data_IF_891486343509
#
_entry.id   IF_891486343509
#
_cell.length_a   1.000
_cell.length_b   1.000
_cell.length_c   1.000
_cell.angle_alpha   90.00
_cell.angle_beta   90.00
_cell.angle_gamma   90.00
#
_symmetry.space_group_name_H-M   'P 1'
#
loop_
_entity.id
_entity.type
_entity.pdbx_description
1 polymer ?
#
# COMPACT_ATOMS: atom_id res chain seq x y z
N UNK A 1 36.68 -65.70 -11.01
CA UNK A 1 36.58 -66.35 -10.04
C UNK A 1 35.68 -66.69 -9.03
N UNK A 2 34.44 -67.13 -9.71
CA UNK A 2 33.72 -68.26 -9.14
C UNK A 2 32.98 -67.85 -7.50
N UNK A 3 31.63 -68.25 -7.50
CA UNK A 3 30.91 -69.11 -7.48
C UNK A 3 29.40 -68.38 -6.43
N UNK A 4 28.24 -67.82 -7.57
CA UNK A 4 27.25 -68.93 -7.61
C UNK A 4 26.88 -69.59 -6.37
N UNK A 5 25.66 -69.31 -5.66
CA UNK A 5 23.87 -70.25 -5.43
C UNK A 5 22.84 -69.43 -4.59
N UNK A 6 21.81 -69.33 -5.07
CA UNK A 6 20.38 -70.21 -5.01
C UNK A 6 20.36 -70.96 -3.76
N UNK A 7 18.95 -70.75 -3.04
CA UNK A 7 17.79 -70.65 -3.68
C UNK A 7 16.74 -71.32 -2.33
N UNK A 8 15.32 -71.06 -2.30
CA UNK A 8 14.31 -71.88 -2.48
C UNK A 8 13.64 -71.02 -1.25
N UNK A 9 12.13 -70.72 -1.73
CA UNK A 9 10.80 -71.20 -1.32
C UNK A 9 10.16 -71.40 0.52
N UNK A 10 9.32 -70.38 0.71
CA UNK A 10 7.98 -71.49 1.72
C UNK A 10 6.97 -70.54 1.74
N UNK A 11 5.88 -70.80 0.53
CA UNK A 11 4.61 -70.14 1.11
C UNK A 11 4.14 -70.06 2.51
N UNK A 12 3.45 -69.35 2.75
CA UNK A 12 2.09 -69.94 4.13
C UNK A 12 1.27 -68.73 4.33
N UNK A 13 0.11 -68.45 3.72
CA UNK A 13 -1.08 -67.62 4.01
C UNK A 13 -1.74 -67.59 5.20
N UNK A 14 -2.13 -66.79 6.11
CA UNK A 14 -2.97 -66.75 6.92
C UNK A 14 -3.76 -65.74 6.63
N UNK A 15 -4.87 -65.94 6.23
CA UNK A 15 -6.15 -64.41 6.19
C UNK A 15 -6.80 -64.37 8.11
N UNK A 16 -6.78 -63.48 8.37
CA UNK A 16 -7.35 -62.94 9.51
C UNK A 16 -8.47 -61.84 9.34
N UNK A 17 -9.47 -61.65 9.05
CA UNK A 17 -10.70 -60.99 9.02
C UNK A 17 -10.93 -59.94 10.24
N UNK A 18 -10.85 -58.70 9.82
CA UNK A 18 -10.75 -57.70 11.07
C UNK A 18 -11.87 -57.26 10.56
N UNK A 19 -12.95 -57.40 11.34
CA UNK A 19 -14.31 -56.40 11.34
C UNK A 19 -14.18 -55.02 11.53
N UNK A 20 -14.02 -54.13 11.38
CA UNK A 20 -14.26 -52.38 11.39
C UNK A 20 -15.41 -51.78 11.47
N UNK A 21 -15.87 -51.42 13.02
CA UNK A 21 -17.22 -51.07 12.98
C UNK A 21 -17.08 -49.79 12.81
N UNK A 22 -17.28 -49.28 11.27
CA UNK A 22 -17.28 -47.33 10.65
C UNK A 22 -18.20 -46.91 11.98
N UNK A 23 -17.77 -46.32 12.73
CA UNK A 23 -18.69 -45.19 12.79
C UNK A 23 -18.66 -43.44 12.37
N UNK A 24 -19.61 -42.82 12.18
CA UNK A 24 -19.43 -41.71 10.94
C UNK A 24 -19.83 -40.66 12.23
N UNK A 25 -18.50 -40.01 12.50
CA UNK A 25 -18.10 -39.14 13.28
C UNK A 25 -18.50 -37.63 12.61
N UNK A 26 -20.07 -37.30 12.16
CA UNK A 26 -20.21 -36.55 11.31
C UNK A 26 -19.42 -34.58 11.76
N UNK A 27 -18.64 -34.79 11.56
CA UNK A 27 -17.68 -33.24 12.02
C UNK A 27 -18.08 -32.43 10.71
N UNK A 28 -19.06 -31.28 10.85
CA UNK A 28 -19.31 -30.18 10.21
C UNK A 28 -17.76 -28.99 10.71
N UNK A 29 -16.93 -29.21 9.41
CA UNK A 29 -15.72 -28.41 9.12
C UNK A 29 -16.59 -27.12 8.27
N UNK A 30 -16.90 -25.87 9.04
CA UNK A 30 -17.00 -24.67 8.25
C UNK A 30 -15.76 -24.70 7.33
N UNK A 31 -15.84 -25.70 6.01
CA UNK A 31 -14.94 -24.78 5.38
C UNK A 31 -15.20 -23.53 4.78
N UNK A 32 -14.19 -22.17 5.00
CA UNK A 32 -14.38 -21.18 4.49
C UNK A 32 -13.76 -21.42 2.80
N UNK A 33 -14.38 -21.73 1.65
CA UNK A 33 -14.28 -21.91 0.50
C UNK A 33 -13.68 -20.72 0.08
N UNK A 34 -12.54 -20.88 -0.32
CA UNK A 34 -12.35 -19.88 -1.64
C UNK A 34 -12.97 -20.67 -2.85
N UNK A 35 -14.12 -19.83 -3.49
CA UNK A 35 -14.68 -20.09 -4.00
C UNK A 35 -13.95 -20.23 -5.53
N UNK A 36 -13.32 -21.20 -6.01
CA UNK A 36 -12.62 -21.78 -6.80
C UNK A 36 -14.00 -22.18 -7.89
N UNK A 37 -14.03 -21.03 -8.96
CA UNK A 37 -15.18 -21.03 -9.92
C UNK A 37 -14.69 -22.84 -10.97
N UNK A 38 -16.21 -22.83 -10.61
CA UNK A 38 -16.15 -23.87 -11.86
C UNK A 38 -15.43 -23.93 -13.09
N UNK A 39 -14.36 -24.79 -14.10
CA UNK A 39 -14.15 -24.42 -14.66
C UNK A 39 -15.02 -24.70 -16.00
N UNK A 40 -15.07 -23.44 -17.04
CA UNK A 40 -15.89 -23.38 -18.12
C UNK A 40 -16.90 -22.55 -18.41
N UNK A 41 -17.24 -21.55 -17.00
CA UNK A 41 -18.35 -20.28 -17.46
C UNK A 41 -18.31 -19.50 -18.17
N UNK A 42 -16.77 -19.50 -18.66
CA UNK A 42 -16.16 -18.46 -20.05
C UNK A 42 -15.84 -16.94 -19.56
N UNK A 43 -16.32 -16.52 -18.07
CA UNK A 43 -15.85 -15.18 -17.89
C UNK A 43 -14.12 -15.49 -17.87
N UNK A 44 -13.24 -15.81 -18.02
CA UNK A 44 -12.10 -15.94 -17.85
C UNK A 44 -11.39 -15.91 -19.29
N UNK A 45 -12.11 -16.31 -20.79
CA UNK A 45 -11.73 -16.60 -22.18
C UNK A 45 -12.49 -14.96 -22.27
N UNK A 46 -13.93 -14.13 -21.65
CA UNK A 46 -13.98 -12.87 -21.89
C UNK A 46 -13.30 -11.61 -21.19
N UNK A 47 -12.78 -12.00 -20.48
CA UNK A 47 -11.49 -11.36 -19.35
C UNK A 47 -10.68 -10.84 -20.41
N UNK A 48 -9.97 -12.00 -20.59
CA UNK A 48 -8.26 -12.26 -21.80
C UNK A 48 -8.91 -11.56 -23.09
N UNK A 49 -9.70 -12.07 -24.00
CA UNK A 49 -10.20 -11.43 -25.13
C UNK A 49 -10.44 -9.50 -24.39
N UNK A 50 -11.15 -9.03 -23.69
CA UNK A 50 -11.08 -7.13 -23.57
C UNK A 50 -9.53 -7.27 -22.97
N UNK A 51 -8.73 -7.96 -22.12
CA UNK A 51 -7.58 -7.69 -22.06
C UNK A 51 -6.40 -7.55 -23.16
N UNK A 52 -7.21 -7.84 -23.92
CA UNK A 52 -6.15 -8.22 -25.66
C UNK A 52 -6.49 -7.05 -26.74
N UNK A 53 -7.54 -6.49 -26.18
CA UNK A 53 -8.09 -5.11 -27.26
C UNK A 53 -7.78 -4.26 -26.54
N UNK A 54 -6.81 -3.92 -25.23
CA UNK A 54 -6.65 -2.53 -24.50
C UNK A 54 -5.23 -2.20 -24.68
N UNK A 55 -4.85 -1.59 -25.44
CA UNK A 55 -3.22 -1.17 -26.30
C UNK A 55 -2.55 -0.77 -25.05
N UNK A 56 -3.15 -0.37 -23.88
CA UNK A 56 -2.08 0.22 -22.72
C UNK A 56 -1.78 -1.56 -22.26
N UNK A 57 -2.80 -3.01 -22.18
CA UNK A 57 -1.99 -4.08 -22.08
C UNK A 57 -1.86 -4.91 -23.28
N UNK A 58 -2.01 -4.89 -23.97
CA UNK A 58 -1.42 -5.69 -25.31
C UNK A 58 -0.36 -6.35 -25.01
N UNK A 59 -0.57 -7.85 -25.51
CA UNK A 59 0.23 -8.86 -24.69
C UNK A 59 0.13 -9.63 -26.35
N UNK A 60 1.35 -10.22 -26.78
CA UNK A 60 1.75 -11.28 -27.74
C UNK A 60 0.36 -12.11 -27.70
N UNK A 61 0.09 -12.78 -28.72
CA UNK A 61 -1.19 -14.08 -28.24
C UNK A 61 -0.78 -15.35 -26.81
N UNK A 62 0.36 -15.52 -26.98
CA UNK A 62 1.21 -16.67 -25.97
C UNK A 62 0.72 -16.26 -24.51
N UNK A 63 0.73 -14.75 -24.14
CA UNK A 63 1.13 -14.29 -23.13
C UNK A 63 -0.55 -13.86 -22.91
N UNK A 64 -1.54 -13.85 -23.45
CA UNK A 64 -2.85 -13.35 -23.68
C UNK A 64 -3.83 -14.48 -22.85
N UNK A 65 -2.85 -16.26 -23.17
CA UNK A 65 -3.35 -17.16 -22.76
C UNK A 65 -2.93 -17.20 -21.41
N UNK A 66 -1.50 -16.85 -20.94
CA UNK A 66 -1.27 -16.85 -19.83
C UNK A 66 -1.60 -15.89 -18.71
N UNK A 67 -2.43 -15.13 -18.96
CA UNK A 67 -2.98 -13.52 -18.22
C UNK A 67 -3.87 -14.88 -17.11
N UNK A 68 -3.61 -14.22 -15.90
CA UNK A 68 -4.44 -14.65 -14.36
C UNK A 68 -5.55 -13.61 -14.63
N UNK A 69 -6.58 -14.12 -14.12
CA UNK A 69 -7.80 -13.67 -14.10
C UNK A 69 -8.57 -14.17 -12.53
N UNK A 70 -8.43 -13.26 -11.79
CA UNK A 70 -8.49 -13.05 -10.62
C UNK A 70 -9.85 -12.63 -10.26
N UNK A 71 -11.38 -13.57 -9.47
CA UNK A 71 -12.00 -13.06 -8.94
C UNK A 71 -12.41 -12.72 -7.50
N UNK A 72 -12.54 -11.52 -7.10
CA UNK A 72 -11.91 -10.69 -5.84
C UNK A 72 -13.54 -11.05 -5.25
N UNK A 73 -14.93 -10.60 -6.27
CA UNK A 73 -16.08 -10.93 -5.30
C UNK A 73 -16.34 -11.06 -6.58
N UNK A 74 -17.98 -11.98 -6.20
CA UNK A 74 -19.57 -12.04 -7.07
C UNK A 74 -20.67 -12.56 -6.59
N UNK A 75 -21.86 -11.72 -7.33
CA UNK A 75 -23.18 -11.60 -6.75
C UNK A 75 -23.82 -11.78 -7.94
N UNK A 76 -24.48 -13.75 -7.89
CA UNK A 76 -25.19 -13.54 -9.43
C UNK A 76 -24.53 -13.76 -10.55
N UNK A 77 -24.91 -12.91 -11.51
CA UNK A 77 -24.71 -12.31 -12.48
C UNK A 77 -23.53 -11.49 -12.67
N UNK A 78 -22.64 -11.30 -11.76
CA UNK A 78 -21.94 -10.23 -11.64
C UNK A 78 -20.47 -10.76 -11.00
N UNK A 79 -19.70 -9.71 -11.38
CA UNK A 79 -17.83 -10.39 -11.14
C UNK A 79 -17.50 -9.13 -11.21
N UNK A 80 -16.23 -8.85 -9.91
CA UNK A 80 -15.44 -7.55 -9.78
C UNK A 80 -14.34 -8.63 -9.43
N UNK A 81 -13.36 -8.18 -10.23
CA UNK A 81 -11.84 -8.54 -10.68
C UNK A 81 -10.60 -7.98 -10.56
N UNK A 82 -9.73 -8.82 -11.07
CA UNK A 82 -8.22 -8.04 -11.65
C UNK A 82 -7.84 -8.85 -12.50
N UNK A 83 -7.41 -8.86 -13.84
CA UNK A 83 -6.54 -9.58 -14.81
C UNK A 83 -5.39 -9.11 -14.81
N UNK A 84 -4.28 -9.89 -15.04
CA UNK A 84 -3.17 -9.81 -14.76
C UNK A 84 -1.91 -10.31 -15.84
N UNK A 85 -1.63 -9.42 -17.06
CA UNK A 85 -0.64 -10.11 -18.28
C UNK A 85 1.08 -10.20 -17.53
N UNK A 86 1.37 -11.46 -17.29
CA UNK A 86 2.56 -11.63 -16.75
C UNK A 86 3.33 -11.36 -18.17
N UNK A 87 4.83 -10.72 -17.79
CA UNK A 87 5.89 -9.99 -18.28
C UNK A 87 6.69 -11.49 -18.51
N UNK A 88 7.62 -10.13 -19.95
CA UNK A 88 8.67 -10.52 -20.10
C UNK A 88 9.87 -11.52 -18.93
N UNK A 89 10.83 -11.72 -19.37
CA UNK A 89 11.96 -12.32 -18.63
C UNK A 89 12.41 -11.32 -17.94
N UNK A 90 12.41 -9.71 -17.65
CA UNK A 90 13.09 -8.78 -17.32
C UNK A 90 12.25 -7.84 -16.54
N UNK A 91 10.92 -8.32 -16.38
CA UNK A 91 9.70 -6.81 -16.56
C UNK A 91 8.96 -7.11 -15.05
N UNK A 92 7.78 -5.97 -14.95
CA UNK A 92 6.73 -6.40 -14.16
C UNK A 92 5.85 -6.34 -14.50
N UNK A 93 4.53 -7.17 -14.55
CA UNK A 93 3.27 -7.30 -15.00
C UNK A 93 2.55 -6.59 -15.28
N UNK A 94 1.77 -6.52 -16.44
CA UNK A 94 0.42 -5.34 -16.76
C UNK A 94 -0.81 -5.62 -15.99
N UNK A 95 -1.28 -4.80 -15.22
CA UNK A 95 -2.68 -5.63 -14.58
C UNK A 95 -3.49 -4.28 -14.43
N UNK A 96 -4.89 -4.34 -14.37
CA UNK A 96 -5.60 -3.54 -14.30
C UNK A 96 -7.36 -4.56 -13.50
N UNK A 97 -8.23 -3.45 -12.77
CA UNK A 97 -9.60 -4.14 -12.37
C UNK A 97 -10.44 -4.40 -13.56
N UNK A 98 -11.35 -5.05 -13.53
CA UNK A 98 -12.73 -5.29 -14.39
C UNK A 98 -13.76 -5.62 -13.46
N UNK A 99 -14.38 -5.19 -14.33
CA UNK A 99 -16.53 -5.76 -13.74
C UNK A 99 -16.80 -6.21 -14.98
N UNK A 100 -17.87 -7.37 -14.52
CA UNK A 100 -18.46 -8.12 -15.37
C UNK A 100 -19.36 -8.28 -15.17
N UNK A 101 -20.54 -8.51 -16.00
CA UNK A 101 -21.78 -8.81 -15.71
C UNK A 101 -22.08 -10.32 -16.93
N UNK A 102 -22.98 -10.78 -16.60
CA UNK A 102 -23.36 -12.58 -17.29
C UNK A 102 -24.44 -11.73 -17.96
N UNK A 103 -24.66 -12.28 -19.93
CA UNK A 103 -25.89 -12.00 -20.06
C UNK A 103 -26.43 -12.98 -20.82
N UNK A 104 -25.87 -14.74 -20.74
CA UNK A 104 -26.41 -15.73 -20.60
C UNK A 104 -25.24 -16.61 -20.31
N UNK A 105 -25.76 -18.03 -20.65
CA UNK A 105 -25.00 -19.29 -20.10
C UNK A 105 -23.04 -19.14 -19.99
N UNK A 106 -22.70 -18.61 -21.39
CA UNK A 106 -21.75 -18.15 -21.24
C UNK A 106 -20.87 -16.67 -21.85
N UNK A 107 -21.91 -16.18 -22.32
CA UNK A 107 -21.52 -14.75 -22.57
C UNK A 107 -21.48 -13.76 -21.34
N UNK A 108 -20.51 -12.37 -21.27
CA UNK A 108 -20.30 -11.95 -20.54
C UNK A 108 -19.61 -10.28 -21.00
N UNK A 109 -20.47 -9.53 -20.66
CA UNK A 109 -19.64 -8.44 -20.89
C UNK A 109 -19.10 -7.76 -19.70
N UNK A 110 -17.54 -7.40 -20.24
CA UNK A 110 -16.48 -7.37 -19.30
C UNK A 110 -16.14 -5.85 -19.64
N UNK A 111 -15.90 -5.24 -18.44
CA UNK A 111 -15.23 -3.89 -19.13
C UNK A 111 -14.06 -3.51 -17.96
N UNK A 112 -12.89 -2.71 -18.44
CA UNK A 112 -11.78 -2.85 -17.94
C UNK A 112 -11.79 -1.13 -17.67
N UNK A 113 -11.13 -0.95 -15.96
CA UNK A 113 -11.49 0.32 -14.90
C UNK A 113 -10.36 1.36 -16.47
N UNK A 114 -10.72 2.35 -16.00
CA UNK A 114 -10.46 3.80 -16.99
C UNK A 114 -11.47 4.01 -17.87
N UNK A 115 -12.41 2.88 -18.61
CA UNK A 115 -13.27 3.31 -19.89
C UNK A 115 -14.37 3.92 -18.98
N UNK A 116 -15.26 4.31 -19.81
CA UNK A 116 -16.65 4.26 -19.64
C UNK A 116 -17.31 3.60 -19.61
N UNK A 117 -17.10 2.47 -20.25
CA UNK A 117 -17.76 1.29 -19.92
C UNK A 117 -17.93 0.88 -18.34
N UNK A 118 -16.91 0.41 -18.08
CA UNK A 118 -16.40 -0.09 -16.55
C UNK A 118 -17.14 1.29 -15.47
N UNK A 119 -16.98 2.25 -15.63
CA UNK A 119 -17.78 3.33 -15.12
C UNK A 119 -18.94 3.29 -14.95
N UNK A 120 -19.80 2.79 -16.19
CA UNK A 120 -21.25 2.32 -16.19
C UNK A 120 -21.08 1.49 -16.03
N UNK A 121 -20.99 -0.09 -15.76
CA UNK A 121 -21.40 -1.77 -15.72
C UNK A 121 -21.19 -1.37 -14.18
N UNK A 122 -20.30 -0.52 -13.59
CA UNK A 122 -19.65 -0.64 -11.92
C UNK A 122 -20.98 0.27 -11.32
N UNK A 123 -21.43 1.49 -12.06
CA UNK A 123 -22.46 1.77 -11.05
C UNK A 123 -23.92 0.94 -11.24
N UNK A 124 -23.79 -0.27 -12.28
CA UNK A 124 -25.35 -0.95 -12.12
C UNK A 124 -24.87 -1.78 -11.00
N UNK A 125 -23.63 -2.29 -10.83
CA UNK A 125 -23.19 -3.80 -9.96
C UNK A 125 -23.78 -3.42 -9.13
N UNK A 126 -24.56 -4.64 -8.13
CA UNK A 126 -24.62 -4.80 -6.75
C UNK A 126 -23.49 -4.37 -5.56
N UNK A 127 -24.07 -3.79 -4.62
CA UNK A 127 -23.51 -3.42 -3.58
C UNK A 127 -22.45 -4.28 -3.20
N UNK A 128 -22.44 -5.26 -3.02
CA UNK A 128 -22.08 -6.72 -2.57
C UNK A 128 -20.91 -7.12 -3.60
N UNK A 129 -20.91 -6.46 -4.66
CA UNK A 129 -19.73 -6.62 -5.81
C UNK A 129 -19.12 -5.51 -5.72
N UNK A 130 -19.14 -4.38 -6.04
CA UNK A 130 -18.62 -3.28 -5.88
C UNK A 130 -19.76 -1.93 -5.54
N UNK A 131 -18.91 -1.94 -3.59
CA UNK A 131 -19.88 -0.85 -2.87
C UNK A 131 -19.94 0.47 -3.42
N UNK A 132 -20.45 1.43 -2.71
CA UNK A 132 -20.93 2.41 -3.20
C UNK A 132 -20.01 3.67 -3.13
N UNK A 133 -19.24 3.27 -1.87
CA UNK A 133 -17.80 4.11 -1.61
C UNK A 133 -16.95 4.06 -2.74
N UNK A 134 -16.73 2.60 -3.45
CA UNK A 134 -15.32 1.71 -4.27
C UNK A 134 -16.22 2.21 -5.90
N UNK A 135 -17.41 2.84 -5.76
CA UNK A 135 -18.02 3.29 -7.42
C UNK A 135 -17.70 4.52 -7.64
N UNK A 136 -17.44 5.40 -6.08
CA UNK A 136 -17.33 6.73 -6.36
C UNK A 136 -15.54 7.04 -6.94
N UNK A 137 -14.62 6.35 -6.05
CA UNK A 137 -13.29 5.77 -6.37
C UNK A 137 -13.16 5.27 -7.56
N UNK A 138 -13.42 4.90 -7.92
CA UNK A 138 -13.17 3.72 -9.40
C UNK A 138 -13.77 4.63 -10.22
N UNK A 139 -14.58 5.47 -10.57
CA UNK A 139 -15.46 6.44 -11.65
C UNK A 139 -14.49 7.76 -11.45
N UNK A 140 -13.93 7.88 -10.27
CA UNK A 140 -12.74 9.40 -10.21
C UNK A 140 -11.84 9.53 -11.77
N UNK A 141 -12.46 10.68 -11.90
CA UNK A 141 -11.14 10.81 -13.39
C UNK A 141 -10.55 12.39 -12.63
N UNK A 142 -9.18 12.02 -12.91
CA UNK A 142 -7.55 12.88 -12.43
C UNK A 142 -7.91 14.50 -13.12
N UNK A 143 -8.04 14.96 -12.11
CA UNK A 143 -8.13 16.36 -12.96
C UNK A 143 -7.45 17.24 -13.52
N UNK A 144 -5.96 17.00 -13.16
CA UNK A 144 -4.72 17.47 -13.61
C UNK A 144 -3.56 16.59 -13.77
N UNK A 145 -2.53 16.58 -14.87
CA UNK A 145 -1.70 15.86 -15.09
C UNK A 145 -0.29 16.36 -14.31
N UNK A 146 0.19 17.57 -13.90
CA UNK A 146 1.30 18.44 -13.15
C UNK A 146 1.59 18.21 -12.08
N UNK A 147 0.01 18.07 -11.17
CA UNK A 147 -0.05 17.75 -9.73
C UNK A 147 -0.59 16.82 -9.48
N UNK A 148 -0.12 15.52 -8.78
CA UNK A 148 -1.03 14.20 -8.75
C UNK A 148 -1.01 14.53 -6.99
N UNK A 149 -0.04 15.14 -6.16
CA UNK A 149 -1.02 15.00 -4.89
C UNK A 149 -0.31 13.81 -3.99
N UNK A 150 0.20 12.60 -4.82
CA UNK A 150 1.34 11.97 -4.36
C UNK A 150 2.87 11.92 -3.63
N UNK A 151 2.84 11.69 -2.40
CA UNK A 151 4.03 11.47 -1.68
C UNK A 151 4.91 10.49 -2.29
N UNK A 152 6.08 10.46 -2.30
CA UNK A 152 6.81 9.41 -2.32
C UNK A 152 6.11 7.94 -1.40
N UNK A 153 6.83 6.38 -1.86
CA UNK A 153 6.57 5.36 -0.98
C UNK A 153 6.87 4.97 0.51
N UNK A 154 7.26 5.91 0.98
CA UNK A 154 8.09 6.55 2.52
C UNK A 154 7.43 7.24 3.55
N UNK A 155 8.21 7.16 4.41
CA UNK A 155 7.80 8.26 5.60
C UNK A 155 8.07 9.85 5.09
N UNK A 156 7.28 10.71 5.28
CA UNK A 156 7.73 12.12 5.03
C UNK A 156 8.88 12.40 5.78
N UNK A 157 10.26 12.99 5.54
CA UNK A 157 11.50 13.65 5.83
C UNK A 157 12.35 12.60 5.91
N UNK A 158 11.99 11.13 5.59
CA UNK A 158 13.21 10.13 5.32
C UNK A 158 13.62 10.26 3.78
N UNK A 159 14.61 9.71 3.69
CA UNK A 159 15.28 9.80 1.96
C UNK A 159 15.68 8.43 1.90
N UNK A 160 15.12 7.93 0.54
CA UNK A 160 15.36 6.37 -0.09
C UNK A 160 16.25 6.46 -1.22
N UNK A 161 16.70 5.82 -2.21
CA UNK A 161 17.29 5.47 -3.20
C UNK A 161 16.25 5.41 -3.77
N UNK A 162 16.76 6.32 -5.65
CA UNK A 162 16.02 5.85 -6.72
C UNK A 162 16.66 5.05 -7.12
N UNK A 163 16.50 3.69 -7.31
CA UNK A 163 17.24 2.62 -7.39
C UNK A 163 17.62 2.31 -8.90
N UNK A 164 16.07 2.51 -9.93
CA UNK A 164 15.60 2.73 -10.81
C UNK A 164 15.42 4.05 -11.42
N UNK A 165 15.69 4.67 -12.19
CA UNK A 165 15.04 5.94 -12.75
C UNK A 165 13.96 5.74 -13.59
N UNK A 166 12.96 6.82 -14.17
CA UNK A 166 11.82 6.63 -14.93
C UNK A 166 12.51 5.37 -16.24
N UNK A 167 11.26 4.30 -16.30
CA UNK A 167 11.59 3.33 -16.97
C UNK A 167 9.47 2.40 -17.57
N UNK A 168 9.82 1.76 -18.10
CA UNK A 168 8.33 1.42 -18.92
C UNK A 168 7.94 0.50 -17.94
N UNK A 169 6.97 -0.31 -17.44
CA UNK A 169 6.79 -1.00 -16.57
C UNK A 169 7.53 -2.66 -17.08
N UNK A 170 7.76 -2.99 -18.24
CA UNK A 170 8.62 -3.78 -18.88
C UNK A 170 10.04 -2.82 -19.75
N UNK A 171 10.51 -2.35 -18.34
CA UNK A 171 11.43 -1.63 -18.34
C UNK A 171 11.74 -0.99 -19.78
N UNK A 172 11.84 -1.49 -20.94
CA UNK A 172 11.69 -0.66 -22.05
C UNK A 172 10.40 -0.33 -22.45
N UNK A 173 9.18 -0.42 -22.24
CA UNK A 173 8.40 -0.58 -22.58
C UNK A 173 8.04 1.07 -22.59
N UNK A 174 6.98 1.68 -23.51
CA UNK A 174 6.59 3.17 -23.05
C UNK A 174 4.85 3.20 -22.44
N UNK A 175 4.62 4.17 -22.12
CA UNK A 175 5.07 5.05 -21.93
C UNK A 175 6.22 4.81 -20.52
N UNK A 176 7.23 5.52 -20.00
CA UNK A 176 7.91 5.44 -18.65
C UNK A 176 7.05 5.55 -17.34
N UNK A 177 6.31 5.07 -17.06
CA UNK A 177 5.82 4.68 -15.97
C UNK A 177 5.81 4.68 -14.66
N UNK A 178 6.91 4.00 -14.65
CA UNK A 178 7.61 3.49 -13.44
C UNK A 178 9.04 4.28 -12.70
N UNK A 179 9.36 3.45 -11.64
CA UNK A 179 10.10 4.10 -11.15
C UNK A 179 10.56 3.03 -9.54
N UNK A 180 11.66 2.65 -9.65
CA UNK A 180 11.84 1.93 -8.79
C UNK A 180 12.41 2.38 -7.63
N UNK A 181 12.41 2.26 -6.30
CA UNK A 181 12.61 2.73 -5.13
C UNK A 181 13.55 1.93 -4.09
N UNK A 182 14.50 2.19 -3.02
CA UNK A 182 14.77 1.19 -2.21
C UNK A 182 15.67 1.67 -1.42
N UNK A 183 15.86 1.09 -0.10
CA UNK A 183 16.93 1.47 1.47
C UNK A 183 15.65 2.17 2.45
N UNK A 184 16.16 3.33 2.96
CA UNK A 184 15.15 3.49 4.55
C UNK A 184 15.46 2.06 5.52
N UNK A 185 14.34 1.75 5.92
CA UNK A 185 13.74 1.02 6.82
C UNK A 185 13.14 -0.42 6.18
N UNK A 186 13.00 0.04 4.69
CA UNK A 186 12.55 -1.20 3.65
C UNK A 186 10.97 -1.12 3.12
N UNK A 187 10.25 -0.28 4.68
CA UNK A 187 8.40 -0.31 4.69
C UNK A 187 8.16 1.11 3.68
N UNK A 188 7.41 0.09 2.46
CA UNK A 188 6.82 0.66 1.46
C UNK A 188 4.97 1.15 2.10
N UNK A 189 4.63 2.45 1.72
CA UNK A 189 3.80 3.25 2.56
C UNK A 189 3.09 3.63 1.23
N UNK A 190 1.79 3.92 1.58
CA UNK A 190 0.42 4.60 0.90
C UNK A 190 1.25 6.18 0.46
N UNK A 191 1.04 6.86 -0.96
CA UNK A 191 1.79 8.25 -1.36
C UNK A 191 0.55 9.04 -0.92
N UNK A 192 -0.73 8.54 -0.87
CA UNK A 192 -2.03 9.13 -0.50
C UNK A 192 -3.06 8.43 0.01
N UNK A 193 -4.24 8.46 0.45
CA UNK A 193 -5.48 7.53 0.89
C UNK A 193 -6.00 6.97 -0.31
N UNK A 194 -6.66 5.91 -0.38
CA UNK A 194 -7.25 5.25 -1.41
C UNK A 194 -7.71 3.77 -0.84
N UNK A 195 -8.09 2.74 -2.13
CA UNK A 195 -8.33 1.95 -2.08
C UNK A 195 -7.70 0.72 -2.46
N UNK A 196 -7.24 -0.21 -1.41
CA UNK A 196 -5.90 -1.41 -1.66
C UNK A 196 -6.94 -2.67 -2.51
N UNK A 197 -6.26 -3.08 -3.63
CA UNK A 197 -6.74 -4.15 -4.56
C UNK A 197 -5.30 -5.01 -4.61
N UNK A 198 -5.55 -6.21 -4.77
CA UNK A 198 -4.23 -6.89 -4.47
C UNK A 198 -4.53 -8.27 -5.82
N UNK A 199 -3.81 -8.34 -6.79
CA UNK A 199 -4.11 -9.31 -8.44
C UNK A 199 -2.66 -10.16 -7.93
N UNK A 200 -3.03 -11.43 -8.72
CA UNK A 200 -1.90 -12.17 -8.72
C UNK A 200 -1.36 -12.54 -7.42
N UNK A 201 -2.03 -12.98 -6.80
CA UNK A 201 -1.82 -13.23 -5.13
C UNK A 201 -1.28 -14.55 -4.99
N UNK A 202 0.07 -14.70 -4.67
CA UNK A 202 0.93 -15.84 -4.88
C UNK A 202 1.70 -15.92 -3.79
N UNK A 203 1.94 -16.81 -3.09
CA UNK A 203 3.42 -17.19 -2.25
C UNK A 203 2.95 -16.46 -0.72
N UNK A 204 2.14 -15.56 -0.61
CA UNK A 204 2.04 -14.32 0.36
C UNK A 204 2.69 -13.54 -0.31
N UNK A 205 3.04 -12.83 -1.65
CA UNK A 205 3.13 -11.83 -2.19
C UNK A 205 1.80 -11.66 -3.26
N UNK A 206 1.89 -10.84 -4.04
CA UNK A 206 0.81 -10.01 -4.68
C UNK A 206 1.27 -8.50 -5.70
N UNK A 207 0.62 -7.84 -6.89
CA UNK A 207 1.09 -6.71 -7.40
C UNK A 207 0.04 -6.70 -6.31
N UNK A 208 0.44 -5.10 -5.73
CA UNK A 208 -0.91 -4.43 -5.10
C UNK A 208 -1.04 -2.72 -5.74
N UNK A 209 -2.60 -2.66 -5.75
CA UNK A 209 -2.93 -1.30 -6.67
C UNK A 209 -3.44 -0.31 -5.54
N UNK A 210 -2.94 0.62 -5.39
CA UNK A 210 -4.05 2.03 -4.81
C UNK A 210 -4.70 2.49 -5.53
N UNK A 211 -6.13 2.88 -5.62
CA UNK A 211 -6.45 3.70 -6.60
C UNK A 211 -7.16 5.19 -5.70
N UNK A 212 -6.48 5.51 -5.79
CA UNK A 212 -6.58 7.09 -5.32
C UNK A 212 -8.18 7.71 -5.55
N UNK A 213 -8.56 8.89 -4.81
CA UNK A 213 -10.12 9.23 -5.30
C UNK A 213 -9.76 10.13 -5.91
N UNK A 214 -8.45 10.76 -6.28
CA UNK A 214 -8.04 11.62 -7.39
C UNK A 214 -7.63 11.73 -8.76
N UNK A 215 -8.17 9.88 -9.03
CA UNK A 215 -8.56 9.43 -9.91
C UNK A 215 -7.09 8.79 -10.52
N UNK A 216 -6.22 8.83 -9.78
CA UNK A 216 -4.32 8.42 -10.25
C UNK A 216 -4.93 7.04 -9.66
N UNK A 217 -4.00 5.70 -9.97
CA UNK A 217 -3.86 4.62 -9.98
C UNK A 217 -2.23 4.62 -9.53
N UNK A 218 -1.69 3.51 -8.54
CA UNK A 218 -0.26 3.47 -8.25
C UNK A 218 -0.29 2.07 -7.94
N UNK A 219 0.86 1.30 -8.29
CA UNK A 219 1.10 -0.22 -8.38
C UNK A 219 2.19 -0.30 -7.63
N UNK A 220 2.39 -1.03 -6.84
CA UNK A 220 3.51 -2.03 -6.29
C UNK A 220 3.72 -3.17 -6.66
N UNK A 221 5.21 -3.15 -7.13
CA UNK A 221 5.80 -5.06 -7.02
C UNK A 221 7.03 -5.31 -6.43
N UNK A 222 7.38 -6.25 -6.43
CA UNK A 222 8.77 -7.08 -5.40
C UNK A 222 8.14 -6.96 -4.13
N UNK A 223 7.06 -6.53 -3.35
CA UNK A 223 6.81 -6.45 -2.10
C UNK A 223 6.94 -7.68 -1.50
N UNK A 224 7.10 -8.02 0.01
CA UNK A 224 6.88 -9.01 0.60
C UNK A 224 6.36 -8.47 1.91
N UNK A 225 5.85 -8.87 2.51
CA UNK A 225 4.51 -8.81 4.23
C UNK A 225 4.21 -7.58 3.78
N UNK A 226 3.05 -8.19 3.32
CA UNK A 226 1.73 -6.99 2.71
C UNK A 226 0.93 -6.86 3.85
N UNK A 227 0.15 -5.95 3.33
CA UNK A 227 -1.00 -5.03 3.98
C UNK A 227 -2.43 -6.33 4.28
N UNK A 228 -2.68 -7.15 5.69
CA UNK A 228 -3.88 -7.73 4.93
C UNK A 228 -4.92 -7.01 5.81
N UNK A 229 -5.46 -6.44 4.48
CA UNK A 229 -6.78 -6.22 4.29
C UNK A 229 -7.94 -6.96 3.19
N UNK A 230 -8.92 -7.21 3.25
CA UNK A 230 -9.96 -6.99 2.13
C UNK A 230 -9.65 -6.23 0.97
N UNK A 231 -9.76 -6.55 -0.26
CA UNK A 231 -9.54 -5.71 -1.59
C UNK A 231 -10.80 -4.83 -1.47
N UNK A 232 -10.66 -3.37 -1.99
CA UNK A 232 -11.73 -2.54 -1.57
C UNK A 232 -11.12 -1.79 -0.58
N UNK A 233 -10.41 -2.24 0.65
CA UNK A 233 -10.38 -1.28 1.91
C UNK A 233 -9.72 -0.25 1.63
N UNK A 234 -10.73 0.86 2.30
CA UNK A 234 -10.22 2.17 2.17
C UNK A 234 -8.49 2.22 3.28
N UNK A 235 -7.71 3.04 2.88
CA UNK A 235 -6.99 2.71 3.62
C UNK A 235 -6.06 5.06 3.71
N UNK A 236 -5.65 5.70 4.50
CA UNK A 236 -5.52 6.64 4.44
C UNK A 236 -4.08 6.79 3.83
N UNK A 237 -3.33 8.14 3.44
CA UNK A 237 -1.82 8.09 3.98
C UNK A 237 -0.97 8.04 4.97
N UNK A 238 -0.14 7.12 4.21
CA UNK A 238 1.39 6.88 5.37
C UNK A 238 0.65 5.36 5.56
N UNK A 239 -0.01 4.79 5.31
CA UNK A 239 -0.55 3.70 5.93
C UNK A 239 0.68 2.46 5.19
N UNK A 240 0.97 1.62 5.69
CA UNK A 240 1.74 0.56 5.47
C UNK A 240 1.21 -0.11 4.44
N UNK A 241 1.68 -0.56 3.25
CA UNK A 241 1.72 -1.50 1.96
C UNK A 241 2.41 -2.89 2.18
N UNK A 242 3.53 -2.93 2.33
CA UNK A 242 4.58 -4.01 2.10
C UNK A 242 6.02 -3.48 2.66
N UNK A 243 6.47 -4.57 2.66
CA UNK A 243 8.26 -4.35 2.39
C UNK A 243 8.87 -4.56 0.77
N UNK A 244 9.98 -3.47 0.57
CA UNK A 244 10.90 -4.22 -0.58
C UNK A 244 10.97 -5.54 -0.37
N UNK A 245 11.25 -6.07 -1.65
CA UNK A 245 11.96 -7.58 -1.92
C UNK A 245 12.32 -7.67 -3.51
N UNK A 246 12.09 -9.07 -3.57
CA UNK A 246 12.52 -9.44 -4.59
C UNK A 246 11.25 -10.65 -5.36
N UNK A 247 10.00 -10.22 -4.64
CA UNK A 247 9.04 -11.46 -5.34
C UNK A 247 8.28 -11.58 -5.77
N UNK A 248 8.15 -11.92 -7.46
CA UNK A 248 7.52 -12.67 -8.63
C UNK A 248 6.38 -13.12 -8.87
N UNK A 249 5.02 -12.84 -7.93
CA UNK A 249 3.87 -13.91 -7.75
C UNK A 249 3.26 -13.54 -9.07
N UNK A 250 3.71 -12.53 -10.24
CA UNK A 250 3.32 -12.38 -11.24
C UNK A 250 4.20 -13.60 -13.01
N UNK A 251 5.52 -13.75 -12.16
CA UNK A 251 6.77 -13.56 -13.27
C UNK A 251 7.47 -12.74 -13.01
N UNK A 252 8.79 -12.21 -13.72
CA UNK A 252 9.52 -10.90 -14.45
C UNK A 252 10.82 -11.08 -13.36
N UNK A 253 11.44 -10.43 -13.08
CA UNK A 253 12.96 -10.00 -12.73
C UNK A 253 12.97 -9.49 -11.67
N UNK A 254 13.87 -9.20 -10.43
CA UNK A 254 14.50 -8.62 -9.72
C UNK A 254 15.89 -8.43 -9.39
N UNK A 255 16.67 -7.78 -9.49
CA UNK A 255 18.08 -7.84 -9.13
C UNK A 255 18.48 -7.63 -7.52
N UNK A 256 17.47 -7.26 -6.92
CA UNK A 256 18.04 -6.79 -5.90
C UNK A 256 16.95 -6.36 -5.00
N UNK A 257 16.78 -6.48 -3.97
CA UNK A 257 15.48 -5.52 -2.54
C UNK A 257 15.12 -4.09 -3.05
N UNK A 258 13.59 -4.05 -4.07
CA UNK A 258 13.37 -2.63 -3.94
C UNK A 258 11.85 -2.98 -4.06
N UNK A 259 11.02 -1.58 -4.53
CA UNK A 259 9.72 -1.44 -4.56
C UNK A 259 9.63 -1.01 -6.57
N UNK A 260 9.22 -1.37 -6.72
CA UNK A 260 8.92 -1.18 -8.82
C UNK A 260 7.39 -0.56 -8.37
N UNK A 261 7.12 0.90 -8.42
CA UNK A 261 6.32 1.86 -8.48
C UNK A 261 5.86 2.07 -9.61
N UNK A 262 4.58 2.10 -10.14
CA UNK A 262 3.99 2.78 -11.65
C UNK A 262 2.80 3.44 -11.09
N UNK A 263 2.88 4.23 -12.49
CA UNK A 263 1.42 5.45 -12.38
C UNK A 263 0.96 5.13 -13.27
N UNK A 264 -1.06 5.14 -13.45
CA UNK A 264 -1.70 4.89 -13.68
C UNK A 264 -3.09 5.90 -13.94
N UNK A 265 -3.68 5.97 -14.75
CA UNK A 265 -4.99 6.92 -15.08
C UNK A 265 -5.96 5.38 -15.13
N UNK A 266 -6.77 5.44 -14.01
CA UNK A 266 -7.35 4.02 -14.06
C UNK A 266 -6.42 2.89 -15.00
N UNK A 267 -6.84 1.99 -15.77
CA UNK A 267 -5.28 1.14 -16.27
C UNK A 267 -4.36 1.60 -17.32
N UNK A 268 -4.73 3.01 -18.03
CA UNK A 268 -3.94 3.62 -18.51
C UNK A 268 -2.49 3.80 -17.89
N UNK A 269 -1.23 3.58 -18.42
CA UNK A 269 0.13 3.94 -17.62
C UNK A 269 -0.32 5.12 -18.42
N UNK A 270 0.48 6.18 -17.74
CA UNK A 270 0.99 7.48 -17.64
C UNK A 270 2.36 7.71 -17.68
N UNK A 271 2.80 8.41 -17.75
CA UNK A 271 4.42 9.07 -18.00
C UNK A 271 4.98 9.83 -16.83
N UNK A 272 5.99 9.15 -15.99
CA UNK A 272 6.25 9.76 -14.40
C UNK A 272 7.09 11.22 -15.62
N UNK A 273 7.60 11.18 -16.41
CA UNK A 273 8.52 12.42 -17.06
C UNK A 273 7.34 13.63 -16.82
N UNK A 274 7.53 14.76 -16.19
CA UNK A 274 7.32 16.37 -15.57
C UNK A 274 6.21 16.10 -14.46
N UNK A 275 5.64 14.27 -14.07
CA UNK A 275 5.17 14.36 -12.64
C UNK A 275 5.83 14.82 -11.29
N UNK A 276 4.96 15.29 -10.26
CA UNK A 276 5.58 15.61 -9.04
C UNK A 276 5.28 14.43 -8.24
N UNK A 277 6.17 13.66 -7.16
CA UNK A 277 5.81 12.90 -6.51
C UNK A 277 6.72 12.87 -4.95
N UNK A 278 5.81 13.01 -4.07
CA UNK A 278 6.65 13.81 -3.03
C UNK A 278 7.98 15.03 -2.71
N UNK A 279 7.07 15.95 -3.30
CA UNK A 279 8.06 17.19 -3.68
C UNK A 279 9.01 17.28 -4.90
N UNK A 280 9.15 16.25 -5.83
CA UNK A 280 9.93 16.11 -7.03
C UNK A 280 9.78 15.72 -8.16
N UNK A 281 10.35 16.75 -8.70
CA UNK A 281 9.42 16.14 -10.55
C UNK A 281 10.20 15.14 -11.11
N UNK A 282 9.65 14.64 -11.95
CA UNK A 282 10.92 13.17 -12.48
C UNK A 282 11.06 13.45 -14.04
N UNK A 283 11.76 13.43 -14.69
CA UNK A 283 12.50 13.50 -15.80
C UNK A 283 12.99 12.41 -16.58
N UNK A 284 12.51 11.60 -17.60
CA UNK A 284 13.35 10.77 -18.41
C UNK A 284 14.45 10.98 -19.49
N UNK A 285 14.88 10.32 -18.85
CA UNK A 285 16.48 10.35 -20.19
C UNK A 285 16.34 9.95 -22.04
N UNK A 286 14.75 9.10 -21.96
CA UNK A 286 15.32 8.38 -23.26
C UNK A 286 15.60 7.29 -23.14
N UNK A 287 16.12 6.64 -22.07
CA UNK A 287 16.47 5.51 -21.75
C UNK A 287 15.60 4.93 -20.35
N UNK A 288 15.75 3.37 -20.58
CA UNK A 288 14.70 3.06 -19.43
C UNK A 288 15.96 3.13 -18.29
N UNK A 289 15.70 2.99 -17.06
CA UNK A 289 16.19 3.04 -15.67
C UNK A 289 17.37 4.96 -15.45
N UNK A 290 16.84 5.80 -16.64
CA UNK A 290 18.10 6.70 -16.47
C UNK A 290 17.09 8.20 -15.61
N UNK A 291 17.28 9.27 -16.29
CA UNK A 291 16.59 10.40 -15.66
C UNK A 291 17.11 10.79 -14.56
N UNK A 292 15.99 11.63 -14.53
CA UNK A 292 16.83 12.26 -12.81
C UNK A 292 14.99 12.98 -12.33
N UNK A 293 15.57 13.27 -10.85
CA UNK A 293 14.21 13.95 -10.39
C UNK A 293 14.91 15.28 -9.94
N UNK A 294 14.33 16.59 -10.18
CA UNK A 294 14.37 17.49 -9.82
C UNK A 294 13.72 18.25 -9.05
N UNK A 295 14.13 19.26 -7.62
CA UNK A 295 13.23 19.76 -6.79
C UNK A 295 14.43 21.48 -6.60
N UNK A 296 13.28 22.72 -6.68
CA UNK A 296 14.06 23.72 -6.39
C UNK A 296 15.56 23.85 -6.90
N UNK A 297 15.68 23.24 -7.90
CA UNK A 297 17.62 23.48 -8.86
C UNK A 297 18.10 22.30 -8.65
N UNK A 298 17.62 21.44 -7.46
CA UNK A 298 18.74 20.06 -7.30
C UNK A 298 18.23 19.45 -8.16
N UNK A 299 19.00 18.70 -8.94
CA UNK A 299 18.73 17.57 -9.57
C UNK A 299 19.14 16.16 -8.86
N UNK A 300 18.52 14.93 -9.25
CA UNK A 300 19.52 13.75 -8.33
C UNK A 300 18.63 12.76 -9.27
N UNK A 301 19.81 12.01 -10.08
CA UNK A 301 19.85 10.57 -11.03
C UNK A 301 19.43 9.81 -10.11
N UNK A 302 20.04 8.77 -11.26
CA UNK A 302 18.95 7.12 -10.94
C UNK A 302 20.28 6.79 -9.76
N UNK A 303 20.73 6.06 -8.54
CA UNK A 303 21.55 5.56 -7.44
C UNK A 303 21.29 6.76 -6.79
N UNK A 304 20.93 8.33 -6.82
CA UNK A 304 21.04 9.21 -5.86
C UNK A 304 19.35 8.80 -4.84
N UNK A 305 19.83 10.06 -3.95
CA UNK A 305 18.70 9.77 -2.54
C UNK A 305 17.91 10.83 -2.58
N UNK A 306 16.12 10.51 -2.39
CA UNK A 306 15.71 11.36 -2.82
C UNK A 306 14.31 11.70 -1.18
N UNK A 307 14.44 12.55 -0.66
CA UNK A 307 13.83 12.95 0.73
C UNK A 307 12.30 13.17 -0.08
N UNK A 308 11.64 12.30 0.89
CA UNK A 308 9.72 12.60 0.84
C UNK A 308 9.36 13.82 1.16
N UNK A 309 8.78 15.00 0.53
CA UNK A 309 8.63 16.32 1.03
C UNK A 309 6.96 16.12 1.68
N UNK A 310 6.56 15.14 1.05
CA UNK A 310 4.74 14.82 1.10
C UNK A 310 4.03 15.29 -0.10
N UNK A 311 2.83 14.82 -0.21
CA UNK A 311 1.86 15.04 -1.61
C UNK A 311 1.68 16.10 -1.92
N UNK A 312 2.12 17.47 -1.16
CA UNK A 312 2.00 18.67 -1.70
C UNK A 312 2.80 19.03 -2.90
N UNK A 313 2.43 20.28 -3.43
CA UNK A 313 3.06 20.74 -4.59
C UNK A 313 4.13 21.35 -4.12
N UNK A 314 5.55 21.30 -4.47
CA UNK A 314 6.49 22.19 -3.75
C UNK A 314 6.21 23.71 -3.41
N UNK A 315 6.61 24.28 -2.21
CA UNK A 315 6.35 25.31 -1.67
C UNK A 315 7.03 26.28 -2.32
N UNK A 316 6.50 27.03 -2.89
CA UNK A 316 7.34 28.17 -4.04
C UNK A 316 8.21 28.45 -2.94
N UNK A 317 9.87 28.37 -3.07
CA UNK A 317 11.26 28.84 -2.22
C UNK A 317 10.45 30.54 -1.53
N UNK A 318 10.60 30.66 -0.80
CA UNK A 318 9.92 31.84 0.05
C UNK A 318 10.64 33.09 -0.73
N UNK A 319 10.57 34.04 -1.34
CA UNK A 319 10.77 34.93 -1.78
C UNK A 319 12.10 35.48 -0.73
N UNK A 320 13.24 36.14 -1.24
CA UNK A 320 14.12 36.79 -0.48
C UNK A 320 13.18 37.95 0.64
N UNK A 321 13.41 37.66 1.80
CA UNK A 321 12.36 38.64 2.37
C UNK A 321 13.03 40.33 2.21
N UNK A 322 12.66 41.04 1.62
CA UNK A 322 12.84 42.15 1.65
C UNK A 322 14.03 42.85 2.99
N UNK A 323 15.13 43.23 2.78
CA UNK A 323 15.88 43.92 3.34
C UNK A 323 15.46 45.29 4.46
N UNK A 324 15.41 44.79 5.71
CA UNK A 324 14.56 46.27 6.49
C UNK A 324 14.57 47.39 5.91
N UNK A 325 14.09 48.05 5.44
CA UNK A 325 13.96 49.71 5.50
C UNK A 325 14.58 50.07 6.51
N UNK A 326 15.74 51.34 6.44
CA UNK A 326 16.50 51.77 7.44
C UNK A 326 15.21 52.16 8.57
N UNK A 327 15.57 51.78 9.97
CA UNK A 327 14.26 52.70 11.16
C UNK A 327 14.15 54.00 10.58
N UNK A 328 13.09 55.04 10.96
CA UNK A 328 12.61 55.80 10.77
C UNK A 328 13.14 56.44 12.25
N UNK A 329 14.56 57.32 12.78
CA UNK A 329 14.95 57.92 13.78
C UNK A 329 13.60 58.37 14.47
N UNK A 330 13.83 57.73 15.94
CA UNK A 330 12.73 58.16 17.11
C UNK A 330 12.35 59.35 17.11
N UNK A 331 10.53 59.67 17.12
CA UNK A 331 9.99 60.92 17.55
C UNK A 331 10.26 60.67 19.31
N UNK A 332 9.44 62.16 19.77
CA UNK A 332 9.60 61.87 21.06
C UNK A 332 8.81 61.36 21.68
N UNK A 333 9.14 61.09 23.28
CA UNK A 333 8.41 59.78 23.99
C UNK A 333 6.67 60.62 24.09
N UNK A 334 5.43 60.19 23.98
CA UNK A 334 4.65 60.54 24.75
C UNK A 334 4.56 60.77 26.18
N UNK A 335 3.77 61.40 26.92
CA UNK A 335 3.79 61.50 28.61
C UNK A 335 2.89 59.88 28.77
N UNK A 336 3.05 59.06 29.74
CA UNK A 336 1.98 58.12 30.66
C UNK A 336 0.56 58.31 30.67
N UNK A 337 -0.17 57.96 29.94
CA UNK A 337 -1.48 57.48 30.19
C UNK A 337 -1.80 56.77 31.04
N UNK A 338 -2.68 56.99 32.10
CA UNK A 338 -2.99 55.97 32.91
C UNK A 338 -3.43 54.35 32.70
N UNK A 339 -2.60 53.49 33.73
CA UNK A 339 -3.05 51.82 33.64
C UNK A 339 -3.88 51.58 33.53
N UNK A 340 -4.20 50.13 32.59
CA UNK A 340 -5.74 49.97 32.36
C UNK A 340 -6.09 49.10 33.50
N UNK A 341 -7.43 49.00 33.68
CA UNK A 341 -8.02 48.05 34.50
C UNK A 341 -7.33 46.16 34.22
N UNK A 342 -7.41 45.19 34.78
CA UNK A 342 -6.96 43.82 34.64
C UNK A 342 -7.34 43.37 33.63
N UNK A 343 -7.41 42.79 32.65
CA UNK A 343 -8.29 42.36 31.49
C UNK A 343 -8.45 40.75 32.42
N UNK A 344 -9.80 40.52 31.85
CA UNK A 344 -10.11 38.76 32.72
C UNK A 344 -9.36 37.75 31.72
N UNK A 345 -9.19 36.95 32.85
CA UNK A 345 -8.43 35.46 32.67
C UNK A 345 -8.99 35.08 31.51
N UNK A 346 -7.73 34.59 30.46
CA UNK A 346 -8.66 34.08 29.08
C UNK A 346 -9.33 32.25 30.12
N UNK A 347 -10.24 31.85 29.67
CA UNK A 347 -10.95 30.64 29.39
C UNK A 347 -10.08 29.34 28.59
N UNK A 348 -10.21 28.54 29.55
CA UNK A 348 -9.14 27.52 29.27
C UNK A 348 -9.28 26.59 27.51
N UNK A 349 -8.47 26.77 27.11
CA UNK A 349 -8.95 26.29 25.70
C UNK A 349 -9.33 24.63 25.60
N UNK A 350 -10.35 24.51 24.91
CA UNK A 350 -10.65 23.18 25.17
C UNK A 350 -9.85 21.85 24.62
N UNK A 351 -10.04 20.80 25.43
CA UNK A 351 -8.98 19.61 25.96
C UNK A 351 -9.28 19.27 24.42
N UNK A 352 -7.89 18.52 23.72
CA UNK A 352 -8.30 17.86 22.33
C UNK A 352 -8.73 16.42 22.45
N UNK A 353 -9.76 16.26 21.36
CA UNK A 353 -10.48 14.86 21.57
C UNK A 353 -9.02 13.74 21.77
N UNK A 354 -9.06 13.40 22.26
CA UNK A 354 -8.15 11.69 21.95
C UNK A 354 -8.28 10.88 20.82
N UNK A 355 -7.21 10.32 20.07
CA UNK A 355 -7.32 9.51 19.08
C UNK A 355 -6.88 8.50 19.48
N UNK A 356 -7.96 7.29 18.96
CA UNK A 356 -7.70 6.26 19.18
C UNK A 356 -6.29 5.07 18.45
N UNK A 357 -6.36 4.54 19.27
CA UNK A 357 -5.05 3.47 18.64
C UNK A 357 -5.38 2.04 19.08
N UNK A 358 -4.90 1.08 18.55
CA UNK A 358 -5.24 -0.46 18.72
C UNK A 358 -3.76 -1.10 18.96
N UNK A 359 -3.40 -2.09 20.04
CA UNK A 359 -2.15 -2.55 21.05
C UNK A 359 -2.04 -3.68 19.79
N UNK A 360 -1.14 -3.52 18.96
CA UNK A 360 -0.96 -4.85 17.98
C UNK A 360 0.81 -5.71 18.30
N UNK A 361 1.15 -6.44 19.30
CA UNK A 361 2.49 -7.27 19.94
C UNK A 361 2.87 -7.88 19.01
N UNK A 362 3.87 -8.34 19.27
CA UNK A 362 4.46 -9.34 18.26
C UNK A 362 3.49 -10.64 18.07
N UNK A 363 3.35 -11.76 17.63
CA UNK A 363 2.82 -12.86 17.35
C UNK A 363 3.31 -14.16 18.76
N UNK A 364 5.06 -14.43 18.61
CA UNK A 364 5.23 -15.09 19.12
C UNK A 364 6.28 -15.18 20.05
N UNK A 365 6.61 -13.96 20.60
CA UNK A 365 7.54 -13.56 21.66
C UNK A 365 6.96 -12.32 22.73
N UNK A 366 5.84 -12.34 23.27
CA UNK A 366 5.35 -11.02 23.69
C UNK A 366 3.79 -11.37 24.58
N UNK A 367 3.94 -11.38 25.68
CA UNK A 367 2.73 -11.52 26.26
C UNK A 367 1.87 -10.26 26.34
N UNK A 368 1.76 -9.62 25.47
CA UNK A 368 1.12 -8.09 25.13
C UNK A 368 2.11 -7.02 25.15
N UNK A 369 1.68 -5.36 25.02
CA UNK A 369 2.92 -4.49 24.88
C UNK A 369 2.66 -4.03 26.25
N UNK A 370 3.68 -3.07 26.49
CA UNK A 370 4.36 -2.97 28.15
C UNK A 370 3.99 -1.59 27.90
N UNK A 371 3.25 -0.95 28.67
CA UNK A 371 2.97 0.25 29.33
C UNK A 371 4.04 0.97 30.21
N UNK A 372 4.35 1.90 30.23
CA UNK A 372 5.53 2.91 30.48
C UNK A 372 4.99 3.81 31.34
N UNK A 373 6.27 4.53 32.00
CA UNK A 373 5.81 5.49 33.08
C UNK A 373 5.82 6.76 32.31
N UNK A 374 7.48 6.93 31.82
CA UNK A 374 8.11 7.57 30.49
C UNK A 374 8.23 7.37 29.22
N UNK A 375 8.55 7.81 27.93
CA UNK A 375 8.52 7.04 26.74
C UNK A 375 9.95 6.77 26.68
N UNK A 376 10.38 5.71 27.47
CA UNK A 376 11.86 5.34 27.40
C UNK A 376 11.86 3.99 28.01
N UNK A 377 12.49 2.68 27.08
CA UNK A 377 12.79 1.48 27.13
C UNK A 377 13.19 0.87 28.29
N UNK A 378 13.81 2.02 29.37
CA UNK A 378 14.41 1.94 30.37
C UNK A 378 13.84 2.17 31.79
N UNK A 379 12.33 2.95 31.02
CA UNK A 379 11.55 3.68 31.83
C UNK A 379 10.47 2.32 33.02
N UNK A 380 10.03 2.58 34.08
CA UNK A 380 9.31 1.40 34.61
C UNK A 380 7.86 1.38 33.87
N UNK A 381 7.77 -0.21 33.93
CA UNK A 381 6.91 -1.04 33.26
C UNK A 381 5.51 -0.54 34.31
N UNK A 382 4.94 -0.19 33.55
CA UNK A 382 3.79 0.44 35.16
C UNK A 382 2.08 -0.04 34.16
N UNK A 383 1.91 -1.34 33.49
CA UNK A 383 1.12 -2.11 32.83
C UNK A 383 1.23 -2.82 31.21
N UNK A 384 0.18 -3.39 30.59
CA UNK A 384 0.39 -4.10 29.57
C UNK A 384 -1.02 -4.15 28.82
N UNK A 385 -0.96 -4.19 27.75
CA UNK A 385 -2.31 -4.09 26.66
C UNK A 385 -1.75 -5.07 26.11
N UNK A 386 -2.99 -6.00 25.71
CA UNK A 386 -3.10 -7.83 25.50
C UNK A 386 -3.08 -7.03 23.36
N UNK A 387 -2.94 -8.13 22.81
CA UNK A 387 -3.39 -7.83 21.32
C UNK A 387 -4.53 -7.22 21.49
N UNK A 388 -5.30 -5.94 20.44
CA UNK A 388 -6.62 -5.85 20.10
C UNK A 388 -7.58 -4.96 21.02
N UNK A 389 -6.38 -4.54 22.38
CA UNK A 389 -6.77 -3.22 23.60
C UNK A 389 -6.89 -2.48 22.85
N UNK A 390 -7.80 -1.76 22.76
CA UNK A 390 -8.05 -0.39 22.31
C UNK A 390 -7.47 0.91 23.34
N UNK A 391 -6.59 1.81 22.49
CA UNK A 391 -5.82 2.88 24.00
C UNK A 391 -7.02 4.33 23.29
N UNK A 392 -6.40 5.31 24.07
CA UNK A 392 -7.24 6.71 23.28
C UNK A 392 -5.43 7.84 24.06
N UNK A 393 -4.72 8.58 23.05
CA UNK A 393 -3.47 9.22 22.80
C UNK A 393 -4.11 10.37 23.05
N UNK A 394 -3.39 10.89 23.45
CA UNK A 394 -4.14 12.75 24.40
C UNK A 394 -2.72 13.57 23.43
N UNK A 395 -1.76 12.76 23.73
CA UNK A 395 -0.39 13.51 23.28
C UNK A 395 1.06 12.60 22.88
N UNK A 396 1.44 13.23 21.72
CA UNK A 396 3.10 12.09 21.53
C UNK A 396 4.36 12.55 21.69
N UNK A 397 5.11 12.57 21.92
CA UNK A 397 6.66 12.80 22.12
C UNK A 397 7.76 11.71 21.65
N UNK A 398 8.90 12.38 21.57
CA UNK A 398 10.13 11.16 21.20
C UNK A 398 10.88 10.82 22.31
N UNK A 399 10.86 9.62 22.74
CA UNK A 399 11.79 9.01 23.15
C UNK A 399 12.25 7.69 23.02
N UNK A 400 12.72 6.81 23.40
CA UNK A 400 13.85 5.97 23.37
C UNK A 400 13.60 5.02 21.92
N UNK A 401 14.58 4.68 20.69
CA UNK A 401 14.20 3.85 20.07
C UNK A 401 14.20 2.58 20.34
N UNK A 402 13.42 2.09 19.44
CA UNK A 402 12.86 0.55 19.48
C UNK A 402 12.28 -0.21 18.56
N UNK A 403 12.72 -1.02 18.22
CA UNK A 403 11.77 -2.10 16.93
C UNK A 403 10.67 -2.28 17.24
N UNK A 404 9.22 -1.89 16.47
CA UNK A 404 8.08 -1.95 16.94
C UNK A 404 7.40 -3.08 15.95
N UNK A 405 6.30 -3.67 15.64
CA UNK A 405 5.46 -4.87 14.94
C UNK A 405 6.10 -3.92 13.42
N UNK A 406 5.74 -2.49 13.31
CA UNK A 406 5.75 -2.09 11.98
C UNK A 406 7.46 -1.19 11.92
N UNK A 407 8.53 -1.83 12.62
CA UNK A 407 10.10 -1.46 12.57
C UNK A 407 10.49 -0.08 13.40
N UNK A 408 11.61 0.11 13.34
CA UNK A 408 11.98 1.14 14.53
C UNK A 408 11.41 2.30 14.42
N UNK A 409 11.18 3.21 15.96
CA UNK A 409 10.39 3.93 15.91
C UNK A 409 11.04 4.46 16.90
N UNK A 410 10.99 6.22 17.19
CA UNK A 410 11.18 6.91 18.48
C UNK A 410 9.71 7.30 18.67
N UNK A 411 9.01 7.52 18.43
CA UNK A 411 7.64 7.80 18.67
C UNK A 411 7.07 6.93 19.86
N UNK A 412 6.51 7.79 20.44
CA UNK A 412 5.12 7.55 21.90
C UNK A 412 4.27 8.17 22.34
N UNK A 413 3.65 7.65 22.36
CA UNK A 413 2.14 7.98 22.56
C UNK A 413 1.82 7.60 24.09
N UNK A 414 1.70 9.03 24.89
CA UNK A 414 1.00 9.27 25.85
C UNK A 414 -0.70 8.90 26.27
N UNK A 415 -0.89 7.50 26.99
CA UNK A 415 -2.42 7.86 26.86
C UNK A 415 -3.30 8.61 27.48
N UNK A 416 -4.51 8.54 27.99
CA UNK A 416 -5.45 9.33 28.46
C UNK A 416 -5.71 8.88 30.14
N UNK A 417 -4.89 7.66 30.60
CA UNK A 417 -4.27 7.57 31.78
C UNK A 417 -2.88 7.86 31.98
N UNK A 418 -2.33 8.69 31.42
CA UNK A 418 -1.21 8.83 31.78
C UNK A 418 0.35 8.40 31.81
N UNK A 419 0.09 6.63 31.35
CA UNK A 419 0.98 5.93 31.14
C UNK A 419 1.41 5.69 29.42
N UNK A 420 2.62 5.68 28.91
CA UNK A 420 3.28 5.59 27.85
C UNK A 420 3.30 3.84 27.09
N UNK A 421 3.12 4.40 25.71
CA UNK A 421 3.59 3.02 24.82
C UNK A 421 4.14 3.90 23.65
N UNK A 422 5.06 3.21 22.92
CA UNK A 422 5.73 2.95 21.35
C UNK A 422 4.72 3.19 20.59
N UNK A 423 4.99 3.72 19.52
CA UNK A 423 3.76 3.76 18.40
C UNK A 423 3.87 2.57 17.91
N UNK A 424 5.43 1.99 17.62
CA UNK A 424 5.80 0.84 17.10
C UNK A 424 4.78 -0.37 17.16
N UNK A 425 4.09 -0.29 18.24
CA UNK A 425 2.90 -1.37 18.63
C UNK A 425 1.41 -0.91 18.71
N UNK A 426 1.21 0.08 18.29
CA UNK A 426 -0.03 0.57 18.39
C UNK A 426 -0.45 0.58 16.93
N UNK A 427 -1.40 0.45 16.49
CA UNK A 427 -2.39 0.51 15.17
C UNK A 427 -3.28 1.27 15.31
N UNK A 428 -2.33 3.07 14.40
CA UNK A 428 -2.85 4.22 14.81
C UNK A 428 -3.23 4.53 13.66
N UNK A 429 -3.15 3.68 12.30
CA UNK A 429 -3.57 4.02 10.92
C UNK A 429 -2.67 5.07 10.10
N UNK A 430 -1.47 5.85 11.14
CA UNK A 430 -0.60 6.36 10.94
C UNK A 430 0.62 5.91 12.29
N UNK A 431 2.15 6.08 11.16
CA UNK A 431 3.54 6.32 11.70
C UNK A 431 4.28 7.12 12.37
N UNK A 432 3.38 8.85 11.80
CA UNK A 432 3.44 10.13 12.48
C UNK A 432 2.29 9.88 13.31
N UNK A 433 3.00 11.35 14.24
CA UNK A 433 2.37 12.14 15.34
C UNK A 433 0.49 11.85 15.13
N UNK A 434 -0.77 11.24 15.42
CA UNK A 434 -2.04 11.08 15.34
C UNK A 434 -2.31 11.94 16.70
N UNK A 435 -1.55 12.67 16.84
CA UNK A 435 -2.03 13.59 18.73
C UNK A 435 -1.13 14.81 18.63
N UNK A 436 -1.17 15.64 18.79
CA UNK A 436 -0.41 16.81 19.17
C UNK A 436 1.07 16.28 20.36
N UNK A 437 1.94 17.34 20.24
CA UNK A 437 3.24 17.18 21.10
C UNK A 437 2.50 17.34 22.50
N UNK A 438 3.09 16.14 23.26
CA UNK A 438 3.03 16.51 24.94
C UNK A 438 3.74 18.00 24.81
N UNK A 439 2.85 18.90 25.82
CA UNK A 439 3.51 20.18 26.79
C UNK A 439 4.74 19.70 27.77
N UNK A 440 5.75 19.81 27.70
CA UNK A 440 7.06 19.74 28.81
C UNK A 440 6.16 19.91 30.40
#
# INVERSE_FOLDING_TARGET
MRLRRNVFRGRWALATAWVVCAATVIGWSTAVGSVGAAPGDGLDDAVKTEVSQEPALEAQDAKQQATVVDRLRSDGDWVFGGATVPPDEEDSPKSTLYVAKRQGHRNWQVALQGTDEFRGLAQQAPESVVSREEKATLGAQPARPESTGLALPWRQGDAWFMGGGPHGISGSSRPFNSIDFNGGDGRVLAPAGGRVYKTCVRNGSAEVKLVHPNGYTTSYYHMTNLIDVRDGTEIAAGTYLGRIGTQLPCGGSASGAHVHMSLYQGSKPIPVDGVTLGGWTFHESGRPYGGFAERNGQRVGAGGRLTNFGGGNPTPKPEPKPEPKPEPKPEPKPEPKPEPKPEPKPEPKPKPTPVRGTARPYPDRWRGVNLRSEPSVSSQIVGRLRDGDVVNIVCTARGDRLNGKWGPTTLWNKLDNGKWVSDGFLETGSNDPVAPACDD
#
